data_IF_497588074457
#
_entry.id   IF_497588074457
#
_cell.length_a   1.000
_cell.length_b   1.000
_cell.length_c   1.000
_cell.angle_alpha   90.00
_cell.angle_beta   90.00
_cell.angle_gamma   90.00
#
_symmetry.space_group_name_H-M   'P 1'
#
loop_
_entity.id
_entity.type
_entity.pdbx_description
1 polymer ?
#
# COMPACT_ATOMS: atom_id res chain seq x y z
N UNK A 1 -4.99 27.00 -19.46
CA UNK A 1 -4.26 25.71 -19.61
C UNK A 1 -5.07 24.99 -19.28
N UNK A 2 -5.67 23.83 -19.80
CA UNK A 2 -6.70 23.04 -19.52
C UNK A 2 -6.41 22.07 -18.91
N UNK A 3 -6.87 21.35 -17.34
CA UNK A 3 -6.00 20.96 -16.61
C UNK A 3 -7.33 19.02 -16.98
N UNK A 4 -6.42 18.58 -17.83
CA UNK A 4 -6.91 16.96 -18.59
C UNK A 4 -5.82 16.08 -17.87
N UNK A 5 -6.31 14.65 -17.14
CA UNK A 5 -6.37 14.30 -16.39
C UNK A 5 -5.40 13.08 -17.65
N UNK A 6 -3.80 12.40 -17.41
CA UNK A 6 -3.36 11.57 -17.94
C UNK A 6 -3.94 10.93 -18.80
N UNK A 7 -3.70 10.26 -19.89
CA UNK A 7 -4.27 9.19 -20.73
C UNK A 7 -4.17 8.40 -20.43
N UNK A 8 -4.56 7.05 -20.01
CA UNK A 8 -4.56 5.66 -19.60
C UNK A 8 -4.74 5.87 -17.86
N UNK A 9 -4.87 7.14 -17.06
CA UNK A 9 -4.87 6.43 -15.29
C UNK A 9 -6.17 6.39 -15.09
N UNK A 10 -7.50 6.61 -15.71
CA UNK A 10 -8.41 5.60 -15.22
C UNK A 10 -8.62 4.15 -15.88
N UNK A 11 -7.85 3.86 -17.02
CA UNK A 11 -7.33 2.16 -16.76
C UNK A 11 -6.04 1.62 -15.80
N UNK A 12 -5.25 2.65 -15.20
CA UNK A 12 -4.63 2.36 -14.04
C UNK A 12 -5.65 2.30 -13.06
N UNK A 13 -6.04 2.89 -12.65
CA UNK A 13 -7.27 2.92 -11.39
C UNK A 13 -7.83 1.60 -11.59
N UNK A 14 -8.48 1.06 -12.68
CA UNK A 14 -9.31 -0.42 -12.68
C UNK A 14 -7.78 -1.09 -12.75
N UNK A 15 -7.32 -1.26 -13.09
CA UNK A 15 -6.03 -2.22 -12.52
C UNK A 15 -5.92 -2.42 -11.10
N UNK A 16 -5.64 -1.41 -10.70
CA UNK A 16 -5.59 -1.69 -9.33
C UNK A 16 -6.90 -2.18 -8.45
N UNK A 17 -7.94 -1.53 -8.75
CA UNK A 17 -9.09 -2.83 -8.34
C UNK A 17 -9.17 -3.82 -8.75
N UNK A 18 -8.83 -4.52 -9.75
CA UNK A 18 -8.57 -5.68 -10.14
C UNK A 18 -7.84 -6.63 -9.06
N UNK A 19 -6.91 -5.76 -9.27
CA UNK A 19 -5.81 -7.09 -8.20
C UNK A 19 -5.90 -6.41 -6.81
N UNK A 20 -6.60 -5.36 -6.20
CA UNK A 20 -7.26 -5.77 -5.05
C UNK A 20 -7.60 -6.68 -5.00
N UNK A 21 -8.96 -7.26 -5.92
CA UNK A 21 -9.71 -8.11 -5.77
C UNK A 21 -8.90 -9.46 -6.29
N UNK A 22 -8.25 -9.53 -6.41
CA UNK A 22 -7.39 -11.00 -7.03
C UNK A 22 -6.08 -11.45 -5.62
N UNK A 23 -5.89 -10.48 -4.92
CA UNK A 23 -4.34 -10.77 -4.04
C UNK A 23 -5.45 -10.19 -2.60
N UNK A 24 -6.15 -9.21 -2.23
CA UNK A 24 -6.44 -8.28 -0.91
C UNK A 24 -7.59 -9.58 -0.17
N UNK A 25 -7.06 -10.03 1.39
CA UNK A 25 -8.24 -10.42 2.03
C UNK A 25 -9.93 -9.20 1.72
N UNK A 26 -11.33 -9.77 2.09
CA UNK A 26 -11.98 -9.02 2.23
C UNK A 26 -12.01 -7.60 3.04
N UNK A 27 -11.45 -7.74 4.20
CA UNK A 27 -12.08 -5.95 4.90
C UNK A 27 -10.40 -5.13 4.16
N UNK A 28 -9.53 -5.60 3.65
CA UNK A 28 -8.36 -5.41 3.33
C UNK A 28 -8.52 -4.68 2.05
N UNK A 29 -9.43 -5.43 0.92
CA UNK A 29 -10.27 -5.02 0.05
C UNK A 29 -10.73 -3.62 -0.10
N UNK A 30 -12.09 -4.06 1.08
CA UNK A 30 -12.98 -3.09 0.80
C UNK A 30 -11.88 -1.10 1.52
N UNK A 31 -10.90 -1.40 2.19
CA UNK A 31 -10.32 -0.30 2.76
C UNK A 31 -9.78 -0.01 1.59
N UNK A 32 -9.03 -0.63 1.09
CA UNK A 32 -7.64 0.03 0.22
C UNK A 32 -8.75 0.67 -0.98
N UNK A 33 -10.25 -0.50 -1.48
CA UNK A 33 -10.88 0.28 -2.74
C UNK A 33 -11.39 1.93 -2.33
N UNK A 34 -11.40 1.83 -0.87
CA UNK A 34 -12.23 3.17 -0.60
C UNK A 34 -11.00 4.21 -0.50
N UNK A 35 -9.94 3.78 -0.23
CA UNK A 35 -9.09 4.69 -0.12
C UNK A 35 -8.12 5.04 -1.40
N UNK A 36 -8.00 4.27 -2.68
CA UNK A 36 -8.09 4.81 -4.13
C UNK A 36 -8.82 5.36 -4.51
N UNK A 37 -10.32 5.39 -4.51
CA UNK A 37 -11.07 6.12 -4.99
C UNK A 37 -11.10 7.32 -4.65
N UNK A 38 -10.38 7.61 -2.63
CA UNK A 38 -10.65 9.07 -2.32
C UNK A 38 -9.20 9.77 -2.99
N UNK A 39 -8.30 8.95 -3.03
CA UNK A 39 -6.63 9.41 -3.83
C UNK A 39 -7.05 9.73 -5.20
N UNK A 40 -7.85 9.03 -5.93
CA UNK A 40 -8.17 9.25 -7.12
C UNK A 40 -9.07 10.89 -7.39
N UNK A 41 -9.82 10.96 -6.45
CA UNK A 41 -10.68 12.12 -6.78
C UNK A 41 -9.94 13.20 -6.41
N UNK A 42 -9.10 12.90 -5.09
CA UNK A 42 -8.61 14.34 -4.32
C UNK A 42 -7.57 14.72 -5.99
N UNK A 43 -6.79 14.00 -6.98
CA UNK A 43 -5.77 14.32 -7.38
C UNK A 43 -6.75 15.18 -8.97
N UNK A 44 -7.68 14.40 -9.04
CA UNK A 44 -8.80 15.17 -10.35
C UNK A 44 -9.22 16.55 -9.24
N UNK A 45 -9.88 16.60 -8.23
CA UNK A 45 -9.85 18.06 -8.05
C UNK A 45 -9.05 18.97 -7.60
N UNK A 46 -8.27 19.03 -6.97
CA UNK A 46 -7.17 18.93 -6.50
C UNK A 46 -6.36 20.31 -7.77
N UNK A 47 -5.69 21.39 -8.02
CA UNK A 47 -5.26 21.84 -8.91
C UNK A 47 -3.91 21.22 -9.04
N UNK A 48 -3.88 20.33 -9.54
CA UNK A 48 -2.61 19.22 -9.72
C UNK A 48 -1.76 19.83 -11.40
N UNK A 49 -0.51 20.01 -10.94
CA UNK A 49 0.43 20.19 -12.52
C UNK A 49 0.92 19.18 -13.07
N UNK A 50 1.09 19.40 -14.49
CA UNK A 50 1.70 17.67 -15.13
C UNK A 50 2.73 17.12 -14.32
N UNK A 51 3.75 18.05 -13.39
CA UNK A 51 4.91 16.80 -13.22
C UNK A 51 3.94 16.11 -11.70
N UNK A 52 2.77 17.08 -11.26
CA UNK A 52 2.46 16.26 -10.11
C UNK A 52 1.49 14.85 -10.70
N UNK A 53 0.58 14.95 -11.85
CA UNK A 53 0.22 13.98 -12.44
C UNK A 53 1.47 12.97 -13.08
N UNK A 54 2.30 13.09 -13.82
CA UNK A 54 3.80 12.78 -13.66
C UNK A 54 3.97 11.42 -12.57
N UNK A 55 4.67 12.13 -11.45
CA UNK A 55 4.42 11.18 -9.69
C UNK A 55 3.77 10.62 -9.16
N UNK A 56 2.36 11.42 -9.69
CA UNK A 56 1.26 10.57 -9.06
C UNK A 56 1.03 9.02 -9.58
N UNK A 57 1.00 9.24 -11.71
CA UNK A 57 1.01 7.57 -12.02
C UNK A 57 2.26 6.87 -11.66
N UNK A 58 3.68 7.58 -11.65
CA UNK A 58 4.80 6.23 -11.59
C UNK A 58 4.37 5.94 -10.34
N UNK A 59 3.94 6.31 -9.25
CA UNK A 59 3.54 5.47 -7.81
C UNK A 59 2.40 4.90 -7.87
N UNK A 60 1.67 4.55 -8.66
CA UNK A 60 -0.02 4.24 -8.88
C UNK A 60 0.57 2.76 -9.89
N UNK A 61 2.09 2.71 -10.98
CA UNK A 61 2.49 2.30 -11.29
C UNK A 61 3.22 1.00 -10.27
N UNK A 62 3.71 1.66 -9.94
CA UNK A 62 4.90 0.97 -8.66
C UNK A 62 3.93 0.16 -7.78
N UNK A 63 2.87 0.72 -6.99
CA UNK A 63 1.58 0.21 -5.99
C UNK A 63 1.09 -1.32 -7.08
N UNK A 64 1.00 -0.61 -8.17
CA UNK A 64 0.28 -1.71 -8.88
C UNK A 64 1.23 -3.09 -9.61
N UNK A 65 2.41 -3.12 -9.52
CA UNK A 65 3.50 -3.60 -9.68
C UNK A 65 3.88 -4.75 -8.72
N UNK A 66 4.00 -3.58 -7.09
CA UNK A 66 4.00 -4.61 -6.16
C UNK A 66 2.56 -5.47 -5.98
N UNK A 67 1.21 -4.88 -6.36
CA UNK A 67 0.02 -5.83 -5.94
C UNK A 67 0.26 -7.58 -6.80
N UNK A 68 0.89 -7.43 -7.44
CA UNK A 68 1.34 -8.27 -8.99
C UNK A 68 2.10 -9.10 -8.24
N UNK A 69 3.23 -8.85 -7.45
CA UNK A 69 4.81 -9.63 -7.41
C UNK A 69 4.81 -9.10 -8.32
N UNK A 70 5.11 -8.45 -9.20
CA UNK A 70 6.60 -8.11 -10.77
C UNK A 70 7.06 -6.89 -9.99
N UNK A 71 7.01 -6.09 -9.04
CA UNK A 71 7.88 -4.69 -8.47
C UNK A 71 9.21 -5.85 -8.02
N UNK A 72 10.36 -5.09 -8.79
CA UNK A 72 11.45 -4.99 -8.07
C UNK A 72 11.40 -3.85 -6.87
N UNK A 73 11.14 -4.93 -5.63
CA UNK A 73 11.00 -3.99 -3.99
C UNK A 73 11.96 -4.17 -3.82
N UNK A 74 12.75 -2.77 -3.62
CA UNK A 74 14.17 -2.47 -3.09
C UNK A 74 13.75 -3.56 -1.58
N UNK A 75 14.66 -4.23 -1.25
CA UNK A 75 14.66 -5.11 -0.15
C UNK A 75 14.00 -4.44 1.23
N UNK A 76 12.60 -4.67 1.47
CA UNK A 76 11.86 -3.81 2.14
C UNK A 76 10.55 -3.46 1.74
N UNK A 77 9.57 -4.56 1.31
CA UNK A 77 8.15 -4.22 2.05
C UNK A 77 7.37 -4.56 3.25
N UNK A 78 8.62 -5.10 3.89
CA UNK A 78 8.64 -5.47 5.46
C UNK A 78 10.23 -5.55 6.41
N UNK A 79 11.14 -5.57 5.64
CA UNK A 79 12.05 -5.88 5.77
C UNK A 79 13.07 -4.13 6.41
N UNK A 80 13.33 -4.40 7.46
CA UNK A 80 14.23 -3.49 8.02
C UNK A 80 15.39 -3.45 7.71
N UNK A 81 16.73 -2.01 7.31
CA UNK A 81 17.78 -2.15 6.99
C UNK A 81 18.52 -2.75 7.61
N UNK A 82 19.47 -3.93 7.16
CA UNK A 82 20.51 -4.29 8.10
C UNK A 82 21.17 -3.03 9.14
N UNK A 83 21.89 -2.12 8.34
CA UNK A 83 22.07 -0.64 9.01
C UNK A 83 21.42 -0.04 9.99
N UNK A 84 20.26 -0.29 10.19
CA UNK A 84 19.06 0.24 10.93
C UNK A 84 18.84 -1.06 12.13
N UNK A 85 18.76 -1.99 11.89
CA UNK A 85 18.64 -2.79 12.59
C UNK A 85 20.00 -3.54 14.09
N UNK A 86 20.77 -2.85 13.09
CA UNK A 86 22.61 -2.74 14.13
C UNK A 86 22.45 -1.98 14.96
N UNK A 87 21.83 -0.26 14.57
CA UNK A 87 21.86 0.65 15.62
C UNK A 87 21.09 0.36 16.50
N UNK A 88 19.84 -0.52 16.44
CA UNK A 88 18.78 -0.88 17.69
C UNK A 88 19.63 -0.74 18.95
N UNK A 89 18.98 -0.05 20.11
CA UNK A 89 19.48 -0.63 21.60
C UNK A 89 18.61 -1.92 21.84
N UNK A 90 19.04 -3.08 23.01
CA UNK A 90 18.37 -4.19 22.78
C UNK A 90 16.80 -4.15 23.25
N UNK A 91 16.98 -2.90 24.26
CA UNK A 91 15.76 -2.85 24.56
C UNK A 91 14.39 -2.47 23.16
N UNK A 92 15.09 -1.87 22.55
CA UNK A 92 14.26 -1.09 20.78
C UNK A 92 14.41 -2.55 20.06
N UNK A 93 15.15 -3.73 20.25
CA UNK A 93 15.67 -4.97 19.66
C UNK A 93 14.06 -5.42 20.10
N UNK A 94 13.61 -5.67 20.94
CA UNK A 94 13.46 -6.89 22.18
C UNK A 94 11.60 -6.31 21.67
N UNK A 95 11.20 -4.88 21.52
CA UNK A 95 10.20 -4.44 21.50
C UNK A 95 9.61 -4.84 19.86
N UNK A 96 10.74 -4.40 18.85
CA UNK A 96 10.53 -4.79 17.35
C UNK A 96 10.31 -6.38 17.57
N UNK A 97 10.71 -7.11 18.16
CA UNK A 97 10.23 -8.69 18.28
C UNK A 97 8.77 -8.70 18.54
N UNK A 98 8.28 -8.33 19.84
CA UNK A 98 6.70 -7.98 20.16
C UNK A 98 6.02 -7.58 19.16
N UNK A 99 6.39 -6.34 18.20
CA UNK A 99 5.61 -5.58 17.33
C UNK A 99 5.72 -6.66 16.14
N UNK A 100 6.64 -7.56 15.63
CA UNK A 100 6.07 -8.59 14.58
C UNK A 100 5.36 -9.83 14.80
N UNK A 101 5.51 -10.36 16.11
CA UNK A 101 4.84 -11.63 16.91
C UNK A 101 3.41 -10.82 16.84
N UNK A 102 2.91 -9.25 16.98
CA UNK A 102 1.44 -9.26 17.10
C UNK A 102 1.50 -8.55 16.09
N UNK A 103 1.73 -8.25 15.36
CA UNK A 103 1.14 -8.09 13.56
C UNK A 103 1.19 -9.30 12.77
N UNK A 104 2.10 -10.78 13.21
CA UNK A 104 1.63 -11.68 12.48
C UNK A 104 0.53 -12.56 13.06
N UNK A 105 0.26 -12.56 14.48
CA UNK A 105 -0.89 -12.85 14.99
C UNK A 105 -2.21 -12.08 14.60
N UNK A 106 -2.32 -10.79 14.32
CA UNK A 106 -3.32 -9.94 14.01
C UNK A 106 -3.59 -9.99 12.37
N UNK A 107 -2.22 -10.60 11.77
CA UNK A 107 -2.39 -11.50 10.41
C UNK A 107 -3.28 -12.51 10.25
N UNK A 108 -2.91 -13.46 11.05
CA UNK A 108 -3.90 -14.54 11.32
C UNK A 108 -5.52 -14.31 11.74
N UNK A 109 -5.54 -13.38 12.26
CA UNK A 109 -6.68 -13.51 13.56
C UNK A 109 -7.70 -12.53 12.08
N UNK A 110 -7.23 -11.91 11.19
CA UNK A 110 -7.64 -10.95 9.94
C UNK A 110 -7.99 -12.11 9.14
N UNK A 111 -7.14 -12.98 8.61
CA UNK A 111 -7.31 -14.14 7.58
C UNK A 111 -7.88 -15.21 8.39
N UNK A 112 -8.20 -15.45 9.59
CA UNK A 112 -9.32 -16.99 10.01
C UNK A 112 -10.59 -16.12 10.30
N UNK A 113 -10.44 -15.01 11.04
CA UNK A 113 -12.39 -14.02 10.63
C UNK A 113 -12.45 -14.31 12.05
N UNK A 114 -11.68 -14.57 13.25
CA UNK A 114 -12.32 -14.67 14.52
C UNK A 114 -12.58 -13.34 15.41
N UNK A 115 -13.68 -12.68 15.89
CA UNK A 115 -13.54 -11.92 16.75
C UNK A 115 -12.39 -11.73 17.76
N UNK A 116 -12.06 -10.44 18.39
CA UNK A 116 -10.90 -10.48 19.28
C UNK A 116 -12.04 -10.19 20.61
N UNK A 117 -11.89 -11.61 21.45
CA UNK A 117 -12.87 -11.23 23.20
C UNK A 117 -11.86 -10.20 23.86
N UNK A 118 -12.63 -9.37 24.01
CA UNK A 118 -12.21 -8.33 24.93
C UNK A 118 -11.92 -8.46 26.37
#
# INVERSE_FOLDING_TARGET
MSKTAPAGLLQLYRQILRAHASVLPPPLRVMGNSYAKEEFRRHRDAKTTPAQWSAFVQEWQRYLSMLRGNADLPEGSGDIPEDVLQSLSAEQKAQLARLQEEAARAREEILSGAPRET
#
